data_IF_205794558079
#
_entry.id   IF_205794558079
#
_cell.length_a   1.000
_cell.length_b   1.000
_cell.length_c   1.000
_cell.angle_alpha   90.00
_cell.angle_beta   90.00
_cell.angle_gamma   90.00
#
_symmetry.space_group_name_H-M   'P 1'
#
loop_
_entity.id
_entity.type
_entity.pdbx_description
1 polymer ?
#
# COMPACT_ATOMS: atom_id res chain seq x y z
N UNK A 1 31.05 -53.89 -7.78
CA UNK A 1 31.91 -54.16 -8.25
C UNK A 1 31.37 -54.50 -9.80
N UNK A 2 32.47 -54.17 -10.76
CA UNK A 2 34.07 -53.53 -11.18
C UNK A 2 33.71 -52.50 -12.73
N UNK A 3 34.41 -51.67 -12.41
CA UNK A 3 35.81 -51.28 -12.56
C UNK A 3 36.28 -51.26 -13.84
N UNK A 4 36.64 -49.34 -14.51
CA UNK A 4 37.77 -49.38 -15.05
C UNK A 4 37.63 -49.98 -16.62
N UNK A 5 38.08 -48.74 -17.28
CA UNK A 5 39.50 -48.64 -18.47
C UNK A 5 39.98 -47.15 -18.46
N UNK A 6 40.76 -46.56 -17.64
CA UNK A 6 42.10 -45.55 -18.40
C UNK A 6 43.25 -45.63 -19.35
N UNK A 7 43.32 -44.84 -20.00
CA UNK A 7 44.28 -44.72 -20.83
C UNK A 7 43.87 -44.42 -22.51
N UNK A 8 44.92 -42.92 -23.16
CA UNK A 8 45.82 -42.91 -23.33
C UNK A 8 45.83 -41.30 -23.73
N UNK A 9 47.17 -40.27 -23.31
CA UNK A 9 47.94 -39.81 -23.67
C UNK A 9 47.20 -38.31 -25.27
N UNK A 10 47.79 -36.97 -25.27
CA UNK A 10 48.88 -36.42 -24.82
C UNK A 10 48.77 -35.21 -25.16
N UNK A 11 49.86 -34.72 -24.53
CA UNK A 11 49.98 -32.86 -24.81
C UNK A 11 50.34 -32.58 -26.30
N UNK A 12 49.92 -31.15 -26.18
CA UNK A 12 50.72 -29.96 -27.27
C UNK A 12 50.25 -30.01 -28.75
N UNK A 13 49.95 -28.41 -29.24
CA UNK A 13 51.05 -27.01 -28.93
C UNK A 13 50.47 -26.18 -29.54
N UNK A 14 50.50 -24.98 -29.28
CA UNK A 14 49.77 -23.65 -29.82
C UNK A 14 50.03 -23.12 -31.31
N UNK A 15 48.90 -22.91 -31.91
CA UNK A 15 49.31 -21.43 -32.81
C UNK A 15 47.86 -20.37 -32.85
N UNK A 16 48.26 -19.26 -32.77
CA UNK A 16 47.48 -18.35 -33.19
C UNK A 16 46.92 -18.13 -34.78
N UNK A 17 46.00 -17.54 -35.21
CA UNK A 17 45.43 -17.22 -36.26
C UNK A 17 44.19 -15.80 -35.79
N UNK A 18 44.29 -14.94 -36.47
CA UNK A 18 43.38 -13.57 -36.22
C UNK A 18 42.39 -13.22 -37.27
N UNK A 19 41.29 -12.59 -36.63
CA UNK A 19 40.01 -11.46 -37.71
C UNK A 19 38.80 -12.35 -38.70
N UNK A 20 37.70 -11.49 -38.45
CA UNK A 20 37.22 -10.08 -37.87
C UNK A 20 36.07 -9.87 -37.24
N UNK A 21 35.90 -8.80 -36.39
CA UNK A 21 34.97 -8.29 -36.12
C UNK A 21 34.00 -7.36 -36.93
N UNK A 22 32.97 -8.50 -37.17
CA UNK A 22 31.83 -6.99 -38.23
C UNK A 22 31.29 -6.25 -37.47
N UNK A 23 31.68 -5.18 -37.99
CA UNK A 23 30.91 -3.99 -37.54
C UNK A 23 29.26 -3.90 -38.25
N UNK A 24 27.89 -4.34 -36.99
CA UNK A 24 26.96 -4.27 -37.62
C UNK A 24 26.70 -2.29 -37.24
N UNK A 25 26.25 -1.74 -38.68
CA UNK A 25 25.97 -0.60 -38.59
C UNK A 25 24.31 0.08 -37.67
N UNK A 26 24.51 0.94 -36.84
CA UNK A 26 23.39 1.51 -36.34
C UNK A 26 21.89 2.02 -37.53
N UNK A 27 20.87 1.09 -37.06
CA UNK A 27 20.07 2.25 -37.55
C UNK A 27 19.40 2.62 -36.68
N UNK A 28 18.39 4.10 -36.98
CA UNK A 28 17.97 4.33 -35.87
C UNK A 28 16.08 4.14 -35.66
N UNK A 29 15.81 3.90 -34.71
CA UNK A 29 14.09 4.02 -34.36
C UNK A 29 13.86 3.19 -33.07
N UNK A 30 12.86 3.72 -31.72
CA UNK A 30 12.27 5.24 -31.88
C UNK A 30 11.77 4.72 -30.33
N UNK A 31 12.39 5.35 -29.29
CA UNK A 31 11.52 5.31 -28.28
C UNK A 31 10.73 6.51 -27.57
N UNK A 32 9.23 6.45 -27.58
CA UNK A 32 8.39 7.03 -27.10
C UNK A 32 8.81 6.66 -25.50
N UNK A 33 9.12 7.44 -25.26
CA UNK A 33 8.86 8.23 -23.17
C UNK A 33 9.41 9.14 -23.25
N UNK A 34 8.49 10.27 -22.90
CA UNK A 34 9.18 11.70 -22.53
C UNK A 34 9.61 12.16 -20.83
N UNK A 35 10.72 11.83 -20.99
CA UNK A 35 11.50 11.94 -19.75
C UNK A 35 12.95 12.00 -20.55
N UNK A 36 13.38 13.48 -19.48
CA UNK A 36 14.90 14.10 -20.03
C UNK A 36 15.93 12.68 -19.76
N UNK A 37 16.67 12.33 -20.59
CA UNK A 37 17.98 11.40 -20.36
C UNK A 37 18.98 12.57 -19.24
N UNK A 38 19.11 11.84 -17.92
CA UNK A 38 19.57 11.73 -17.20
C UNK A 38 21.25 12.46 -17.71
N UNK A 39 21.50 12.85 -17.13
CA UNK A 39 23.23 13.59 -17.96
C UNK A 39 23.80 12.25 -16.62
N UNK A 40 23.80 11.99 -17.35
CA UNK A 40 25.61 10.89 -17.03
C UNK A 40 26.77 12.35 -16.38
N UNK A 41 26.66 12.01 -15.10
CA UNK A 41 27.96 12.80 -14.89
C UNK A 41 29.19 12.97 -15.44
N UNK A 42 29.81 13.48 -16.47
CA UNK A 42 31.04 13.44 -17.63
C UNK A 42 31.76 13.90 -16.12
N UNK A 43 32.72 12.81 -16.18
CA UNK A 43 34.00 12.58 -15.42
C UNK A 43 35.00 13.72 -15.31
N UNK A 44 34.68 15.27 -14.88
CA UNK A 44 35.30 16.07 -14.51
C UNK A 44 37.31 15.72 -14.13
N UNK A 45 37.86 15.58 -15.22
CA UNK A 45 39.62 15.47 -15.31
C UNK A 45 40.13 16.17 -13.74
N UNK A 46 39.84 15.93 -12.80
CA UNK A 46 40.08 16.38 -11.45
C UNK A 46 40.23 15.45 -10.57
N UNK A 47 41.38 14.66 -10.53
CA UNK A 47 41.59 13.92 -8.95
C UNK A 47 40.62 12.57 -8.83
N UNK A 48 41.15 11.38 -9.33
CA UNK A 48 40.43 10.52 -8.72
C UNK A 48 41.11 9.75 -7.53
N UNK A 49 40.74 10.11 -6.34
CA UNK A 49 40.60 9.78 -4.74
C UNK A 49 40.60 8.01 -4.97
N UNK A 50 42.31 7.71 -5.57
CA UNK A 50 42.81 6.09 -5.92
C UNK A 50 42.99 5.80 -4.74
N UNK A 51 42.89 5.13 -3.56
CA UNK A 51 44.04 4.93 -1.98
C UNK A 51 45.12 4.61 -3.07
N UNK A 52 46.17 5.21 -2.69
CA UNK A 52 47.66 4.81 -2.92
C UNK A 52 48.39 3.93 -1.71
N UNK A 53 48.54 2.87 -1.78
CA UNK A 53 49.18 1.88 -1.01
C UNK A 53 50.63 2.62 -0.98
N UNK A 54 51.38 3.30 0.11
CA UNK A 54 52.87 3.74 0.84
C UNK A 54 53.41 2.49 0.96
N UNK A 55 54.35 2.36 0.46
CA UNK A 55 55.09 1.18 0.60
C UNK A 55 56.02 1.58 2.01
N UNK A 56 56.00 0.20 3.24
CA UNK A 56 56.57 0.75 4.38
C UNK A 56 58.06 -0.43 4.29
N UNK A 57 59.23 0.18 4.62
CA UNK A 57 60.54 -0.06 4.82
C UNK A 57 60.07 -1.77 6.25
N UNK A 58 60.76 -2.77 5.94
CA UNK A 58 60.19 -4.05 6.79
C UNK A 58 60.51 -4.23 8.43
N UNK A 59 61.12 -2.97 8.67
CA UNK A 59 61.31 -2.83 10.08
C UNK A 59 60.78 -1.47 10.86
N UNK A 60 60.03 -1.13 10.39
CA UNK A 60 58.81 -0.18 10.93
C UNK A 60 59.08 0.58 11.97
N UNK A 61 60.30 1.37 11.70
CA UNK A 61 60.87 2.32 13.42
C UNK A 61 61.49 3.38 12.61
N UNK A 62 60.84 4.23 11.72
CA UNK A 62 61.02 6.03 11.90
C UNK A 62 59.21 6.82 11.74
N UNK A 63 59.20 7.43 13.05
CA UNK A 63 58.25 8.38 12.46
C UNK A 63 58.75 10.09 12.08
N UNK A 64 57.83 10.22 11.59
CA UNK A 64 57.44 12.02 11.03
C UNK A 64 58.74 12.69 10.82
N UNK A 65 58.79 13.05 9.32
CA UNK A 65 60.04 13.83 9.06
C UNK A 65 59.22 15.23 8.54
N UNK A 66 59.59 16.68 9.28
CA UNK A 66 59.71 17.96 9.19
C UNK A 66 58.59 18.74 7.96
N UNK A 67 57.53 18.11 7.18
CA UNK A 67 56.41 18.48 7.37
C UNK A 67 55.62 19.25 7.49
N UNK A 68 55.74 19.13 8.85
CA UNK A 68 54.17 19.33 10.15
C UNK A 68 54.39 21.29 10.29
N UNK A 69 55.20 22.06 9.39
CA UNK A 69 55.43 23.67 9.74
C UNK A 69 53.83 24.43 8.42
N UNK A 70 53.38 23.36 7.31
CA UNK A 70 52.36 24.39 6.77
C UNK A 70 51.41 23.50 6.61
N UNK A 71 50.76 22.68 7.77
CA UNK A 71 49.49 22.38 7.76
C UNK A 71 48.68 23.29 8.41
N UNK A 72 49.03 24.04 9.47
CA UNK A 72 48.42 25.20 9.78
C UNK A 72 48.16 26.42 9.62
N UNK A 73 47.98 27.02 8.18
CA UNK A 73 47.58 28.10 7.36
C UNK A 73 46.13 27.40 6.68
N UNK A 74 45.26 27.56 7.62
CA UNK A 74 43.62 27.81 7.28
C UNK A 74 43.46 29.06 6.08
N UNK A 75 43.41 28.54 4.82
CA UNK A 75 42.98 29.69 3.74
C UNK A 75 42.25 30.36 5.09
N UNK A 76 41.89 31.44 5.11
CA UNK A 76 40.60 32.46 5.88
C UNK A 76 39.75 32.60 5.01
N UNK A 77 38.92 31.41 4.78
CA UNK A 77 37.69 31.63 4.23
C UNK A 77 36.87 32.61 5.55
N UNK A 78 36.46 33.65 4.85
CA UNK A 78 36.13 34.59 5.67
C UNK A 78 35.20 34.70 6.85
N UNK A 79 35.50 34.90 8.27
CA UNK A 79 34.65 34.73 9.17
C UNK A 79 33.04 35.59 9.11
N UNK A 80 32.13 34.96 8.15
CA UNK A 80 30.87 34.95 8.11
C UNK A 80 30.48 34.23 8.39
N UNK A 81 29.29 34.10 9.93
CA UNK A 81 28.85 33.03 10.43
C UNK A 81 27.66 32.32 9.57
N UNK A 82 27.19 33.12 8.33
CA UNK A 82 26.43 32.47 7.80
C UNK A 82 26.64 31.30 6.46
N UNK A 83 28.19 31.45 6.33
CA UNK A 83 28.82 30.60 5.21
C UNK A 83 29.55 29.24 5.83
N UNK A 84 29.00 29.04 7.04
CA UNK A 84 30.39 27.89 7.63
C UNK A 84 28.73 26.67 6.99
N UNK A 85 29.37 25.61 6.50
CA UNK A 85 28.60 24.30 6.10
C UNK A 85 28.13 23.77 7.34
N UNK A 86 27.11 23.70 7.97
CA UNK A 86 26.76 23.49 8.86
C UNK A 86 26.81 21.74 8.46
N UNK A 87 27.06 21.05 9.43
CA UNK A 87 27.29 19.64 9.71
C UNK A 87 25.93 19.18 9.95
N UNK A 88 24.84 18.29 9.26
CA UNK A 88 23.88 17.61 9.70
C UNK A 88 24.38 16.22 10.33
N UNK A 89 23.13 15.68 11.31
CA UNK A 89 23.49 14.50 11.99
C UNK A 89 22.61 13.29 11.24
N UNK A 90 23.05 12.63 10.79
CA UNK A 90 22.21 11.86 10.20
C UNK A 90 22.04 10.59 11.12
N UNK A 91 20.15 10.25 11.19
CA UNK A 91 20.27 9.10 12.57
C UNK A 91 18.98 7.74 11.59
N UNK A 92 19.12 6.78 12.16
CA UNK A 92 18.77 5.68 11.10
C UNK A 92 17.55 5.38 12.33
N UNK A 93 16.00 5.31 11.63
CA UNK A 93 14.77 5.41 12.40
C UNK A 93 14.34 4.22 11.64
N UNK A 94 14.86 3.12 12.73
CA UNK A 94 14.02 1.36 11.87
C UNK A 94 15.07 0.03 12.25
N UNK A 95 14.65 -1.16 11.33
CA UNK A 95 13.36 -1.13 11.15
C UNK A 95 12.83 -2.15 12.12
N UNK A 96 13.06 -1.94 13.21
CA UNK A 96 13.12 -2.29 14.67
C UNK A 96 12.66 -0.64 15.28
N UNK A 97 11.20 -0.25 15.25
CA UNK A 97 11.12 0.53 16.32
C UNK A 97 9.50 0.57 16.18
N UNK A 98 8.50 0.87 17.44
CA UNK A 98 7.44 0.72 17.66
C UNK A 98 6.50 2.28 16.63
N UNK A 99 6.94 2.79 16.32
CA UNK A 99 6.13 4.07 15.88
C UNK A 99 6.13 3.51 14.10
N UNK A 100 6.94 2.53 13.80
CA UNK A 100 7.09 2.66 12.38
C UNK A 100 5.96 1.41 11.35
N UNK A 101 5.07 0.97 12.71
CA UNK A 101 4.32 -0.34 12.39
C UNK A 101 4.36 -1.15 11.06
N UNK A 102 5.51 -1.47 11.63
CA UNK A 102 6.26 -2.60 10.62
C UNK A 102 7.25 -2.43 10.45
N UNK A 103 7.68 -2.58 9.16
CA UNK A 103 8.87 -2.77 9.15
C UNK A 103 9.22 -1.80 7.87
N UNK A 104 9.91 -0.11 8.78
CA UNK A 104 10.38 1.16 7.68
C UNK A 104 11.79 1.21 8.72
N UNK A 105 12.35 1.55 7.15
CA UNK A 105 13.55 2.45 7.60
C UNK A 105 14.02 3.62 6.89
N UNK A 106 13.51 4.89 8.09
CA UNK A 106 13.52 6.03 7.64
C UNK A 106 15.34 6.31 8.20
N UNK A 107 15.97 6.79 6.92
CA UNK A 107 17.41 7.40 7.12
C UNK A 107 16.72 9.20 6.91
N UNK A 108 16.87 10.23 8.60
CA UNK A 108 16.61 11.46 8.77
C UNK A 108 17.73 12.08 8.80
N UNK A 109 17.85 13.12 8.15
CA UNK A 109 18.90 14.05 8.22
C UNK A 109 18.57 15.55 9.22
N UNK A 110 19.32 15.52 10.48
CA UNK A 110 18.69 16.50 11.45
C UNK A 110 19.43 17.54 11.40
N UNK A 111 19.08 18.87 11.91
CA UNK A 111 19.84 20.20 12.10
C UNK A 111 19.04 20.44 13.55
N UNK A 112 19.98 19.77 14.47
CA UNK A 112 19.57 19.95 16.19
C UNK A 112 18.13 18.88 16.11
N UNK A 113 17.47 19.44 16.28
CA UNK A 113 15.96 18.70 16.36
C UNK A 113 15.08 18.71 15.31
N UNK A 114 15.57 19.84 14.39
CA UNK A 114 14.67 19.81 12.87
C UNK A 114 14.92 18.96 11.81
N UNK A 115 14.34 18.39 11.35
CA UNK A 115 14.20 17.37 9.74
C UNK A 115 14.40 18.31 8.67
N UNK A 116 15.86 18.15 8.15
CA UNK A 116 16.29 18.83 6.75
C UNK A 116 15.50 17.64 5.96
N UNK A 117 16.16 16.75 6.21
CA UNK A 117 15.76 15.86 4.78
C UNK A 117 15.29 14.36 5.54
N UNK A 118 14.28 13.42 4.91
CA UNK A 118 13.86 11.93 5.07
C UNK A 118 14.09 11.38 4.01
N UNK A 119 15.12 10.13 3.77
CA UNK A 119 14.60 9.44 2.98
C UNK A 119 14.12 8.22 3.92
N UNK A 120 13.10 7.24 3.55
CA UNK A 120 11.98 6.52 3.55
C UNK A 120 12.89 5.14 2.28
N UNK A 121 13.89 4.38 3.21
CA UNK A 121 14.08 3.10 2.75
C UNK A 121 12.90 1.91 2.76
N UNK A 122 12.28 1.25 1.68
CA UNK A 122 11.17 0.48 1.63
C UNK A 122 11.57 -0.73 0.99
N UNK A 123 10.83 -1.90 0.59
CA UNK A 123 11.55 -2.66 -0.10
C UNK A 123 12.07 -3.90 1.35
N UNK A 124 11.61 -3.85 2.19
CA UNK A 124 11.89 -4.72 3.65
C UNK A 124 10.82 -6.18 3.39
N UNK A 125 9.78 -5.79 3.21
CA UNK A 125 8.53 -6.43 3.17
C UNK A 125 7.84 -6.95 1.48
N UNK A 126 8.96 -6.72 0.64
CA UNK A 126 8.59 -7.01 -0.53
C UNK A 126 8.66 -8.08 -1.38
N UNK A 127 7.54 -9.10 -1.90
CA UNK A 127 7.14 -10.19 -1.89
C UNK A 127 7.12 -10.68 -3.11
N UNK A 128 7.24 -9.53 -4.37
CA UNK A 128 7.44 -9.87 -5.56
C UNK A 128 5.51 -10.60 -5.95
N UNK A 129 4.63 -9.72 -5.67
CA UNK A 129 3.00 -10.54 -5.31
C UNK A 129 2.88 -9.92 -6.91
N UNK A 130 3.26 -8.90 -7.29
CA UNK A 130 2.56 -9.08 -8.84
C UNK A 130 3.17 -9.78 -9.93
N UNK A 131 4.44 -9.91 -9.60
CA UNK A 131 5.19 -11.30 -10.27
C UNK A 131 4.22 -12.79 -10.00
N UNK A 132 4.15 -13.05 -8.77
CA UNK A 132 3.47 -14.15 -8.63
C UNK A 132 1.95 -14.96 -9.19
N UNK A 133 1.14 -13.23 -9.56
CA UNK A 133 -0.23 -13.41 -9.73
C UNK A 133 0.01 -13.38 -11.28
N UNK A 134 1.09 -13.07 -11.93
CA UNK A 134 1.23 -13.60 -13.30
C UNK A 134 1.42 -15.43 -13.51
N UNK A 135 1.34 -16.03 -12.47
CA UNK A 135 1.24 -16.98 -12.73
C UNK A 135 0.49 -18.16 -12.19
N UNK A 136 -0.45 -17.49 -12.05
CA UNK A 136 -2.47 -17.82 -11.32
C UNK A 136 -3.13 -17.25 -12.11
N UNK A 137 -4.17 -18.56 -11.69
CA UNK A 137 -5.43 -18.06 -12.51
C UNK A 137 -6.25 -16.97 -11.53
N UNK A 138 -7.34 -16.28 -12.04
CA UNK A 138 -7.70 -14.68 -11.95
C UNK A 138 -8.00 -15.28 -10.06
N UNK A 139 -8.82 -16.91 -9.84
CA UNK A 139 -9.45 -16.94 -8.46
C UNK A 139 -8.16 -17.24 -7.69
N UNK A 140 -7.32 -17.64 -8.11
CA UNK A 140 -5.98 -18.38 -7.10
C UNK A 140 -4.98 -17.04 -7.31
N UNK A 141 -5.20 -16.11 -7.99
CA UNK A 141 -4.72 -14.47 -7.19
C UNK A 141 -5.73 -13.52 -6.41
N UNK A 142 -6.98 -13.98 -5.96
CA UNK A 142 -7.65 -13.22 -5.30
C UNK A 142 -6.95 -12.99 -3.89
N UNK A 143 -6.49 -14.23 -3.22
CA UNK A 143 -6.03 -14.17 -1.84
C UNK A 143 -4.77 -13.01 -1.90
N UNK A 144 -4.19 -12.72 -2.41
CA UNK A 144 -2.67 -12.05 -2.70
C UNK A 144 -3.65 -10.38 -2.43
N UNK A 145 -4.47 -10.27 -2.84
CA UNK A 145 -5.15 -8.75 -2.64
C UNK A 145 -5.68 -8.63 -1.35
N UNK A 146 -6.27 -9.22 -0.36
CA UNK A 146 -6.56 -9.51 1.17
C UNK A 146 -5.42 -9.60 2.32
N UNK A 147 -4.14 -9.76 1.23
CA UNK A 147 -2.55 -9.61 1.98
C UNK A 147 -2.01 -8.30 2.02
N UNK A 148 -2.21 -7.27 0.62
CA UNK A 148 -1.46 -6.46 0.61
C UNK A 148 -1.91 -5.41 1.85
N UNK A 149 -2.70 -4.54 1.23
CA UNK A 149 -3.42 -3.65 3.03
C UNK A 149 -4.18 -4.73 3.63
N UNK A 150 -3.62 -6.00 4.81
CA UNK A 150 -3.60 -6.70 5.80
C UNK A 150 -5.00 -5.83 6.75
N UNK A 151 -5.41 -4.50 6.75
CA UNK A 151 -6.52 -4.39 7.22
C UNK A 151 -7.58 -4.15 6.96
N UNK A 152 -7.50 -3.64 5.51
CA UNK A 152 -8.95 -3.87 4.55
C UNK A 152 -8.69 -4.84 3.60
N UNK A 153 -9.06 -6.11 4.29
CA UNK A 153 -8.96 -7.21 2.97
C UNK A 153 -9.83 -7.53 2.11
N UNK A 154 -11.60 -6.77 2.26
CA UNK A 154 -12.71 -7.08 1.64
C UNK A 154 -12.91 -5.72 0.36
N UNK A 155 -11.85 -5.08 0.92
CA UNK A 155 -12.28 -3.46 -0.41
C UNK A 155 -10.92 -4.00 -1.21
N UNK A 156 -9.88 -4.68 -0.69
CA UNK A 156 -8.73 -4.87 -1.45
C UNK A 156 -9.50 -5.84 -2.88
N UNK A 157 -10.47 -7.25 -2.02
CA UNK A 157 -10.85 -8.07 -2.74
C UNK A 157 -12.11 -7.56 -4.02
N UNK A 158 -12.80 -6.58 -3.76
CA UNK A 158 -13.74 -5.26 -3.99
C UNK A 158 -12.95 -4.60 -5.39
N UNK A 159 -11.74 -4.20 -5.31
CA UNK A 159 -11.00 -3.87 -6.15
C UNK A 159 -10.63 -4.47 -7.12
N UNK A 160 -10.49 -5.74 -6.95
CA UNK A 160 -9.92 -6.67 -8.02
C UNK A 160 -10.41 -7.25 -8.42
N UNK A 161 -12.08 -7.61 -7.84
CA UNK A 161 -13.30 -8.12 -8.46
C UNK A 161 -13.61 -7.23 -9.57
N UNK A 162 -13.98 -5.88 -9.26
CA UNK A 162 -14.45 -4.72 -9.92
C UNK A 162 -13.74 -4.41 -11.37
N UNK A 163 -12.29 -4.77 -11.24
CA UNK A 163 -11.18 -4.77 -12.26
C UNK A 163 -11.59 -5.99 -13.50
N UNK A 164 -11.71 -7.31 -12.78
CA UNK A 164 -12.18 -8.78 -13.30
C UNK A 164 -13.30 -8.59 -13.94
N UNK A 165 -14.59 -8.17 -13.29
CA UNK A 165 -15.72 -7.98 -13.82
C UNK A 165 -16.04 -7.25 -14.53
N UNK A 166 -15.18 -6.18 -14.99
CA UNK A 166 -15.59 -4.42 -16.07
C UNK A 166 -14.41 -5.39 -16.99
N UNK A 167 -13.39 -6.45 -16.82
CA UNK A 167 -12.88 -7.20 -18.22
C UNK A 167 -14.52 -8.03 -18.88
N UNK A 168 -14.42 -8.91 -18.34
CA UNK A 168 -15.89 -9.75 -18.24
C UNK A 168 -16.62 -9.34 -18.65
N UNK A 169 -17.05 -8.12 -18.48
CA UNK A 169 -18.72 -7.29 -19.09
C UNK A 169 -19.57 -7.69 -18.38
N UNK A 170 -19.59 -8.40 -17.20
CA UNK A 170 -20.60 -8.98 -16.70
C UNK A 170 -21.17 -8.13 -15.22
N UNK A 171 -22.74 -7.87 -14.82
CA UNK A 171 -23.87 -7.40 -14.18
C UNK A 171 -23.76 -8.40 -12.68
N UNK A 172 -23.61 -7.71 -11.79
CA UNK A 172 -23.30 -8.78 -10.71
C UNK A 172 -25.22 -8.57 -10.11
N UNK A 173 -25.91 -9.35 -9.49
CA UNK A 173 -26.95 -9.41 -7.85
C UNK A 173 -27.29 -7.98 -7.66
N UNK A 174 -28.27 -7.56 -7.43
CA UNK A 174 -28.28 -5.88 -6.17
C UNK A 174 -28.23 -6.84 -5.15
N UNK A 175 -28.31 -7.93 -4.08
CA UNK A 175 -27.93 -8.59 -3.26
C UNK A 175 -26.67 -8.49 -3.12
N UNK A 176 -25.88 -9.28 -4.25
CA UNK A 176 -24.50 -9.13 -4.02
C UNK A 176 -23.41 -7.85 -3.72
N UNK A 177 -24.08 -7.09 -4.30
CA UNK A 177 -24.09 -5.38 -4.60
C UNK A 177 -24.31 -4.82 -3.06
N UNK A 178 -25.30 -4.92 -2.11
CA UNK A 178 -25.40 -4.57 -1.09
C UNK A 178 -24.73 -5.07 -0.33
N UNK A 179 -24.28 -6.58 -0.22
CA UNK A 179 -23.57 -7.34 0.50
C UNK A 179 -21.99 -6.58 0.55
N UNK A 180 -21.83 -6.30 -0.35
CA UNK A 180 -20.38 -6.17 -0.63
C UNK A 180 -20.07 -4.73 -0.37
N UNK A 181 -21.14 -3.67 -0.39
CA UNK A 181 -21.11 -2.62 0.08
C UNK A 181 -21.49 -2.48 1.90
N UNK A 182 -21.96 -2.94 2.48
CA UNK A 182 -22.20 -3.34 3.96
C UNK A 182 -20.91 -3.92 4.31
N UNK A 183 -20.23 -5.01 3.73
CA UNK A 183 -18.91 -5.42 4.59
C UNK A 183 -17.91 -4.63 3.66
N UNK A 184 -17.44 -3.57 2.65
CA UNK A 184 -16.59 -2.27 2.44
C UNK A 184 -17.08 -1.69 3.61
N UNK A 185 -17.93 -1.50 4.14
CA UNK A 185 -17.99 0.01 5.07
C UNK A 185 -17.64 -0.90 6.59
N UNK A 186 -17.83 -1.84 6.84
CA UNK A 186 -17.34 -2.59 7.92
C UNK A 186 -15.84 -2.85 8.19
N UNK A 187 -15.64 -2.49 6.35
CA UNK A 187 -13.99 -2.65 6.52
C UNK A 187 -13.48 -1.18 6.76
N UNK A 188 -14.17 -0.64 6.38
CA UNK A 188 -13.65 0.56 6.88
C UNK A 188 -13.48 1.56 7.99
N UNK A 189 -14.84 0.78 9.17
CA UNK A 189 -14.97 1.34 10.74
C UNK A 189 -13.52 0.15 10.79
N UNK A 190 -13.11 -1.18 10.55
CA UNK A 190 -11.72 -1.73 10.74
C UNK A 190 -10.55 -1.02 10.75
N UNK A 191 -11.06 -0.40 9.32
CA UNK A 191 -9.63 0.39 9.17
C UNK A 191 -9.06 1.64 9.79
N UNK A 192 -10.16 2.29 9.87
CA UNK A 192 -10.10 3.20 10.81
C UNK A 192 -9.78 3.24 12.05
N UNK A 193 -10.73 2.06 12.46
CA UNK A 193 -10.14 1.52 14.18
C UNK A 193 -8.49 1.11 14.17
N UNK A 194 -8.07 0.88 13.52
CA UNK A 194 -6.62 0.27 13.75
C UNK A 194 -5.82 1.85 12.83
N UNK A 195 -6.04 2.55 11.94
CA UNK A 195 -5.38 3.49 11.74
C UNK A 195 -5.95 5.21 13.29
N UNK A 196 -6.44 5.79 13.36
CA UNK A 196 -6.79 6.49 14.55
C UNK A 196 -6.38 5.85 15.65
N UNK A 197 -6.45 4.45 16.21
CA UNK A 197 -5.83 4.14 17.24
C UNK A 197 -4.86 3.77 17.44
N UNK A 198 -3.93 3.68 16.24
CA UNK A 198 -2.40 3.11 16.04
C UNK A 198 -2.26 4.55 16.44
N UNK A 199 -2.19 5.41 15.91
CA UNK A 199 -1.90 6.62 15.54
C UNK A 199 -1.88 7.26 17.30
N UNK A 200 -2.98 7.09 17.72
CA UNK A 200 -3.25 7.84 19.31
C UNK A 200 -2.03 6.89 20.13
N UNK A 201 -1.55 5.63 19.93
CA UNK A 201 -0.92 4.77 20.90
C UNK A 201 0.72 5.37 20.18
N UNK A 202 0.86 5.23 19.19
CA UNK A 202 2.52 6.43 18.88
C UNK A 202 2.70 7.95 19.29
N UNK A 203 1.67 8.51 19.29
CA UNK A 203 1.33 9.89 20.51
C UNK A 203 1.37 9.73 21.66
N UNK A 204 1.19 8.63 21.69
CA UNK A 204 0.98 8.09 23.63
C UNK A 204 -0.33 8.14 24.66
N UNK A 205 -1.28 7.79 23.42
CA UNK A 205 -2.74 7.76 24.17
C UNK A 205 -2.88 6.42 24.24
N UNK A 206 -2.39 5.62 24.75
CA UNK A 206 -2.67 3.86 25.45
C UNK A 206 -4.43 3.31 24.96
N UNK A 207 -4.83 3.95 26.27
CA UNK A 207 -6.27 3.56 26.62
C UNK A 207 -7.21 3.58 25.23
N UNK A 208 -7.43 4.38 24.41
CA UNK A 208 -7.90 4.27 23.12
C UNK A 208 -8.03 3.08 22.60
N UNK A 209 -6.43 2.86 22.06
CA UNK A 209 -6.73 1.43 21.42
C UNK A 209 -7.01 0.52 21.90
N UNK A 210 -7.13 0.16 23.36
CA UNK A 210 -7.52 -1.03 24.20
C UNK A 210 -9.13 -1.24 24.08
N UNK A 211 -10.00 0.06 24.14
CA UNK A 211 -10.91 0.07 23.75
C UNK A 211 -11.62 -0.19 22.39
N UNK A 212 -11.24 0.35 21.05
CA UNK A 212 -11.28 0.23 19.69
C UNK A 212 -10.80 -1.43 19.40
N UNK A 213 -10.04 -1.97 19.97
CA UNK A 213 -9.69 -3.60 19.43
C UNK A 213 -10.53 -4.46 20.53
N UNK A 214 -11.44 -3.77 21.37
CA UNK A 214 -12.77 -4.58 21.72
C UNK A 214 -13.94 -4.84 20.76
N UNK A 215 -13.74 -3.39 20.27
CA UNK A 215 -14.92 -3.40 19.05
C UNK A 215 -14.43 -3.64 17.46
N UNK A 216 -13.08 -3.77 17.33
CA UNK A 216 -12.15 -4.26 15.97
C UNK A 216 -12.63 -6.04 16.60
N UNK A 217 -12.54 -6.74 17.40
CA UNK A 217 -12.90 -8.07 17.80
C UNK A 217 -13.95 -8.66 17.10
N UNK A 218 -15.35 -7.71 17.67
CA UNK A 218 -16.54 -7.59 17.56
C UNK A 218 -16.84 -7.92 15.94
N UNK A 219 -16.37 -7.59 15.58
CA UNK A 219 -16.29 -7.28 13.78
C UNK A 219 -15.61 -8.40 13.26
N UNK A 220 -14.25 -8.93 13.63
CA UNK A 220 -13.95 -9.85 13.40
C UNK A 220 -14.77 -11.26 13.60
N UNK A 221 -15.51 -11.50 14.28
CA UNK A 221 -16.37 -12.10 14.48
C UNK A 221 -17.47 -12.25 13.41
N UNK A 222 -17.80 -11.39 12.69
CA UNK A 222 -18.60 -11.48 11.44
C UNK A 222 -17.97 -11.50 10.55
N UNK A 223 -16.83 -11.48 9.92
CA UNK A 223 -15.89 -11.92 9.53
C UNK A 223 -16.07 -13.61 9.54
N UNK A 224 -15.57 -13.83 10.06
CA UNK A 224 -15.43 -15.61 10.71
C UNK A 224 -16.78 -16.30 10.55
N UNK A 225 -18.04 -15.19 10.74
CA UNK A 225 -19.72 -16.18 10.28
C UNK A 225 -19.53 -16.31 8.81
N UNK A 226 -19.20 -15.41 8.12
CA UNK A 226 -19.53 -15.12 6.85
C UNK A 226 -18.64 -15.59 5.90
N UNK A 227 -17.07 -16.04 6.54
CA UNK A 227 -16.00 -16.89 5.53
C UNK A 227 -15.63 -17.60 6.04
N UNK A 228 -15.79 -18.20 7.72
CA UNK A 228 -14.88 -19.00 7.99
C UNK A 228 -13.40 -18.23 8.48
N UNK A 229 -12.73 -17.25 8.31
CA UNK A 229 -11.74 -16.70 8.64
C UNK A 229 -11.94 -15.47 9.51
N UNK A 230 -11.01 -14.91 10.41
CA UNK A 230 -11.16 -13.76 10.74
C UNK A 230 -10.83 -12.45 10.05
N UNK A 231 -9.22 -12.76 9.43
CA UNK A 231 -8.29 -11.43 8.88
C UNK A 231 -9.04 -11.81 7.47
N UNK A 232 -8.50 -13.05 6.90
CA UNK A 232 -8.24 -12.79 4.94
C UNK A 232 -9.38 -13.78 4.68
N UNK A 233 -10.20 -13.06 4.45
CA UNK A 233 -11.59 -13.68 3.97
C UNK A 233 -11.72 -14.46 2.49
N UNK A 234 -11.12 -14.24 1.79
CA UNK A 234 -11.79 -14.30 -0.44
C UNK A 234 -12.91 -14.27 -0.18
N UNK A 235 -13.91 -13.62 0.34
CA UNK A 235 -14.93 -13.96 0.84
C UNK A 235 -16.10 -13.26 -0.41
N UNK A 236 -15.24 -11.47 -1.00
CA UNK A 236 -15.66 -10.87 -2.40
C UNK A 236 -14.62 -11.58 -3.29
N UNK A 237 -15.68 -11.81 -4.29
CA UNK A 237 -15.05 -12.70 -5.83
C UNK A 237 -15.62 -11.91 -7.17
N UNK A 238 -14.88 -12.23 -8.02
CA UNK A 238 -15.27 -11.75 -9.41
C UNK A 238 -16.27 -12.84 -9.62
N UNK A 239 -17.76 -11.84 -9.71
CA UNK A 239 -19.15 -12.55 -9.87
C UNK A 239 -19.73 -12.43 -9.36
N UNK A 240 -19.63 -11.25 -8.08
CA UNK A 240 -20.46 -11.49 -6.78
C UNK A 240 -19.34 -11.78 -5.67
N UNK A 241 -20.24 -12.78 -4.66
CA UNK A 241 -20.25 -13.35 -3.42
C UNK A 241 -19.66 -14.39 -3.29
N UNK A 242 -18.94 -15.18 -1.92
CA UNK A 242 -18.72 -16.02 -2.62
C UNK A 242 -19.82 -17.18 -1.50
N UNK A 243 -20.45 -16.44 -0.53
CA UNK A 243 -21.83 -17.18 0.26
C UNK A 243 -22.59 -16.75 0.52
N UNK A 244 -23.47 -16.71 1.00
CA UNK A 244 -24.81 -15.89 1.59
C UNK A 244 -24.60 -15.60 2.74
N UNK A 245 -25.26 -14.60 3.33
CA UNK A 245 -24.66 -14.44 5.06
C UNK A 245 -25.93 -15.34 6.06
N UNK A 246 -25.04 -15.35 6.59
CA UNK A 246 -25.58 -16.73 7.63
C UNK A 246 -27.03 -16.04 8.59
N UNK A 247 -27.56 -16.92 9.22
CA UNK A 247 -29.02 -16.46 9.37
C UNK A 247 -28.96 -15.78 10.96
N UNK A 248 -29.69 -14.85 10.95
CA UNK A 248 -29.36 -13.92 12.46
C UNK A 248 -28.16 -13.36 12.08
N UNK A 249 -27.35 -12.99 11.87
CA UNK A 249 -26.11 -12.72 11.26
C UNK A 249 -26.66 -10.19 10.73
N UNK A 250 -27.88 -10.16 10.65
CA UNK A 250 -28.00 -8.92 10.22
C UNK A 250 -28.62 -8.33 11.57
N UNK A 251 -29.54 -9.23 12.25
CA UNK A 251 -29.79 -8.35 13.80
C UNK A 251 -28.68 -8.45 14.60
N UNK A 252 -27.59 -9.37 14.60
CA UNK A 252 -26.24 -8.99 15.15
C UNK A 252 -25.47 -7.57 14.99
N UNK A 253 -25.45 -7.77 13.94
CA UNK A 253 -24.96 -6.32 13.19
C UNK A 253 -25.63 -4.72 13.56
N UNK A 254 -27.05 -4.92 13.73
CA UNK A 254 -27.55 -3.94 14.07
C UNK A 254 -27.98 -3.99 15.24
N UNK A 255 -27.41 -4.96 16.19
CA UNK A 255 -27.14 -4.57 17.70
C UNK A 255 -26.02 -3.96 17.96
N UNK A 256 -25.29 -4.56 17.39
CA UNK A 256 -23.50 -3.91 17.81
C UNK A 256 -23.59 -2.27 17.06
N UNK A 257 -24.27 -1.87 15.77
CA UNK A 257 -24.12 -0.56 15.40
C UNK A 257 -24.71 0.71 15.98
N UNK A 258 -25.50 -0.20 17.20
CA UNK A 258 -27.00 0.33 17.77
C UNK A 258 -25.79 1.25 19.41
N UNK A 259 -24.66 0.52 19.39
CA UNK A 259 -23.71 0.40 21.01
C UNK A 259 -22.71 0.94 20.53
N UNK A 260 -22.07 0.65 19.02
CA UNK A 260 -20.82 1.46 18.56
C UNK A 260 -20.97 2.61 18.39
N UNK A 261 -21.81 3.67 17.99
CA UNK A 261 -22.45 4.94 18.37
C UNK A 261 -21.78 5.69 19.65
N UNK A 262 -22.16 5.38 20.86
CA UNK A 262 -21.13 5.47 22.28
C UNK A 262 -20.29 5.54 22.30
N UNK A 263 -19.48 4.25 21.81
CA UNK A 263 -17.90 4.18 21.66
C UNK A 263 -16.89 4.83 20.97
N UNK A 264 -17.52 5.60 19.90
CA UNK A 264 -17.29 6.53 18.96
C UNK A 264 -17.43 7.80 19.50
N UNK A 265 -18.20 8.05 20.46
CA UNK A 265 -18.22 9.19 21.27
C UNK A 265 -17.10 9.30 22.61
N UNK A 266 -17.25 8.33 23.50
CA UNK A 266 -16.45 8.01 24.09
C UNK A 266 -14.60 8.40 23.85
N UNK A 267 -14.87 7.71 23.11
CA UNK A 267 -12.92 7.82 21.63
C UNK A 267 -12.87 9.25 21.57
N UNK A 268 -13.80 10.21 21.00
CA UNK A 268 -13.72 11.85 20.46
C UNK A 268 -13.97 12.32 22.02
N UNK A 269 -14.63 12.21 23.07
CA UNK A 269 -14.54 12.51 24.30
C UNK A 269 -12.63 13.02 24.83
N UNK A 270 -12.15 11.68 25.12
CA UNK A 270 -10.46 11.39 24.99
C UNK A 270 -9.64 11.96 24.29
N UNK A 271 -9.83 12.25 22.97
CA UNK A 271 -8.38 12.82 22.52
C UNK A 271 -9.20 14.05 21.33
N UNK A 272 -10.53 14.88 21.30
CA UNK A 272 -10.52 15.53 20.18
C UNK A 272 -10.69 16.91 21.02
N UNK A 273 -11.29 16.98 21.81
CA UNK A 273 -10.98 18.54 22.94
C UNK A 273 -9.64 18.37 23.53
N UNK A 274 -8.74 17.30 23.79
CA UNK A 274 -7.42 17.55 24.57
C UNK A 274 -6.61 18.24 24.25
N UNK A 275 -5.81 19.20 24.91
CA UNK A 275 -4.99 19.78 24.80
C UNK A 275 -3.43 19.25 24.19
N UNK A 276 -3.73 18.12 24.73
CA UNK A 276 -1.94 17.39 24.12
C UNK A 276 -2.06 16.83 23.23
N UNK A 277 -3.63 16.27 22.27
CA UNK A 277 -3.91 15.82 21.19
C UNK A 277 -3.88 16.86 20.28
N UNK A 278 -4.24 18.08 20.58
CA UNK A 278 -4.47 19.44 19.52
C UNK A 278 -3.24 19.73 19.76
N UNK A 279 -1.99 20.49 20.43
CA UNK A 279 -0.59 20.33 20.59
C UNK A 279 0.34 19.67 19.68
N UNK A 280 -0.59 18.50 19.81
CA UNK A 280 0.42 17.07 19.22
C UNK A 280 -0.07 17.05 17.10
N UNK A 281 -0.77 18.01 16.87
CA UNK A 281 -1.91 17.28 15.66
C UNK A 281 -1.77 18.47 15.03
N UNK A 282 -2.14 19.85 15.82
CA UNK A 282 -2.54 20.93 14.84
C UNK A 282 -1.19 21.53 14.37
N UNK A 283 -1.52 21.86 13.08
CA UNK A 283 -0.56 22.43 12.38
C UNK A 283 0.61 21.83 11.80
N UNK A 284 0.57 20.53 12.23
CA UNK A 284 1.75 19.80 11.85
C UNK A 284 1.29 18.90 10.58
N UNK A 285 2.69 19.13 9.73
CA UNK A 285 2.35 17.84 8.36
C UNK A 285 1.23 18.56 7.56
N UNK A 286 1.69 19.75 7.49
CA UNK A 286 0.79 20.92 6.67
C UNK A 286 0.86 20.72 5.25
N UNK A 287 -0.52 19.95 4.28
CA UNK A 287 -0.20 20.25 2.66
C UNK A 287 -1.44 20.91 1.95
N UNK A 288 -0.86 21.95 1.36
CA UNK A 288 -1.30 22.47 0.04
C UNK A 288 -2.24 21.52 -0.58
N UNK A 289 -3.81 22.06 -0.98
CA UNK A 289 -4.19 21.66 -2.07
C UNK A 289 -3.37 21.22 -3.04
N UNK A 290 -3.13 21.92 -4.11
CA UNK A 290 -2.10 21.81 -4.69
C UNK A 290 -1.35 21.44 -4.96
N UNK A 291 -0.63 20.96 -3.99
CA UNK A 291 0.81 20.05 -3.66
C UNK A 291 -0.07 18.53 -3.40
N UNK A 292 -0.87 18.15 -2.50
CA UNK A 292 -1.73 16.75 -2.79
C UNK A 292 -2.12 16.07 -3.82
N UNK A 293 -2.68 17.50 -5.10
CA UNK A 293 -3.09 17.02 -6.27
C UNK A 293 -1.83 16.30 -7.23
N UNK A 294 -0.67 17.31 -7.00
CA UNK A 294 0.70 17.14 -7.93
C UNK A 294 1.67 15.84 -7.11
N UNK A 295 1.19 15.68 -5.70
CA UNK A 295 1.78 14.24 -5.63
C UNK A 295 0.64 13.00 -5.30
N UNK A 296 -0.24 13.07 -6.58
CA UNK A 296 -1.07 12.06 -6.81
C UNK A 296 -2.17 11.82 -4.85
N UNK A 297 -2.19 12.36 -3.87
CA UNK A 297 -3.03 12.53 -2.45
C UNK A 297 -4.25 11.87 -3.07
N UNK A 298 -4.80 10.77 -2.40
CA UNK A 298 -6.09 10.44 -2.18
C UNK A 298 -6.72 10.25 -0.78
N UNK A 299 -7.73 9.95 -1.05
CA UNK A 299 -8.24 9.71 0.50
C UNK A 299 -8.81 10.69 1.79
N UNK A 300 -8.01 10.03 2.46
CA UNK A 300 -8.30 11.44 3.61
C UNK A 300 -7.02 12.55 3.86
N UNK A 301 -5.87 12.02 2.93
CA UNK A 301 -5.04 12.92 2.79
C UNK A 301 -5.26 13.87 2.01
N UNK A 302 -5.91 13.98 0.75
CA UNK A 302 -6.42 14.89 0.04
C UNK A 302 -7.94 15.40 0.45
N UNK A 303 -9.29 14.98 1.31
CA UNK A 303 -10.03 15.72 1.72
C UNK A 303 -9.18 17.02 3.00
N UNK A 304 -8.68 16.48 3.65
CA UNK A 304 -7.93 17.21 4.84
C UNK A 304 -7.22 18.41 4.10
N UNK A 305 -6.83 18.62 3.34
CA UNK A 305 -6.46 19.59 2.61
C UNK A 305 -7.87 20.20 1.55
N UNK A 306 -9.22 20.39 1.86
CA UNK A 306 -9.72 20.71 1.42
C UNK A 306 -10.28 20.70 -0.37
N UNK A 307 -10.22 19.35 -0.53
CA UNK A 307 -10.50 18.72 -1.92
C UNK A 307 -11.34 18.37 -1.62
N UNK A 308 -12.69 18.08 -2.29
CA UNK A 308 -13.95 17.63 -2.05
C UNK A 308 -14.08 16.53 -3.44
N UNK A 309 -12.75 15.48 -2.93
CA UNK A 309 -13.12 14.22 -3.83
C UNK A 309 -12.97 12.76 -3.01
N UNK A 310 -14.33 11.84 -3.22
CA UNK A 310 -14.50 10.70 -3.25
C UNK A 310 -14.90 10.07 -4.21
N UNK A 311 -14.52 8.93 -4.21
CA UNK A 311 -14.45 7.84 -5.44
C UNK A 311 -16.06 7.14 -4.95
N UNK A 312 -16.48 7.41 -4.60
CA UNK A 312 -17.99 6.99 -4.32
C UNK A 312 -19.06 7.77 -4.19
N UNK A 313 -18.66 8.41 -4.59
CA UNK A 313 -20.02 9.80 -4.80
C UNK A 313 -19.57 10.57 -6.49
N UNK A 314 -18.13 10.67 -6.78
CA UNK A 314 -17.62 10.89 -8.09
C UNK A 314 -17.64 9.48 -9.52
N UNK A 315 -17.55 8.59 -8.66
CA UNK A 315 -17.23 7.50 -9.43
C UNK A 315 -18.03 6.27 -8.92
N UNK A 316 -19.49 5.94 -8.83
CA UNK A 316 -19.85 5.54 -7.68
C UNK A 316 -19.87 3.85 -8.56
N UNK A 317 -19.61 2.80 -7.87
CA UNK A 317 -19.97 1.57 -7.60
C UNK A 317 -20.40 0.45 -6.93
N UNK A 318 -20.62 -0.55 -6.72
CA UNK A 318 -21.57 -1.69 -6.56
C UNK A 318 -23.19 -0.86 -5.89
N UNK A 319 -23.51 -0.70 -4.41
CA UNK A 319 -24.89 -0.03 -4.29
C UNK A 319 -24.46 1.34 -3.78
N UNK A 320 -23.22 2.11 -4.14
CA UNK A 320 -22.95 3.28 -3.24
C UNK A 320 -23.71 4.32 -3.73
N UNK A 321 -24.40 4.31 -5.06
CA UNK A 321 -25.98 5.25 -5.58
C UNK A 321 -26.99 5.31 -4.97
N UNK A 322 -27.61 3.99 -4.08
CA UNK A 322 -28.38 4.24 -3.59
C UNK A 322 -28.26 4.37 -1.93
N UNK A 323 -27.26 4.59 -1.40
CA UNK A 323 -27.28 4.98 -0.14
C UNK A 323 -26.85 6.93 0.09
N UNK A 324 -27.47 6.93 0.91
CA UNK A 324 -27.26 8.25 1.02
C UNK A 324 -26.36 8.61 2.28
N UNK A 325 -25.20 9.16 2.06
CA UNK A 325 -24.17 9.92 2.95
C UNK A 325 -23.59 10.86 2.38
N UNK A 326 -22.57 11.73 3.83
CA UNK A 326 -21.85 12.78 3.74
C UNK A 326 -20.65 12.62 3.64
N UNK A 327 -19.91 13.47 3.03
CA UNK A 327 -18.24 13.20 2.95
C UNK A 327 -18.05 14.24 3.63
N UNK A 328 -16.70 14.02 4.49
CA UNK A 328 -15.88 15.17 5.46
C UNK A 328 -14.98 15.55 4.48
N UNK A 329 -14.74 17.02 4.82
CA UNK A 329 -13.83 17.52 3.97
C UNK A 329 -13.01 18.39 5.13
N UNK A 330 -11.66 18.64 5.41
CA UNK A 330 -10.98 19.52 6.37
C UNK A 330 -10.52 20.73 5.45
N UNK A 331 -10.38 21.59 6.35
CA UNK A 331 -9.74 23.08 5.80
C UNK A 331 -8.32 24.12 5.49
N UNK A 332 -7.44 22.72 6.69
CA UNK A 332 -6.07 23.47 6.92
C UNK A 332 -5.45 22.32 6.14
N UNK A 333 -5.27 21.02 6.70
CA UNK A 333 -4.71 20.35 5.43
C UNK A 333 -3.09 19.28 6.64
N UNK A 334 -3.71 19.86 8.15
CA UNK A 334 -2.84 19.28 9.03
C UNK A 334 -3.24 17.56 9.46
N UNK A 335 -2.84 17.38 10.22
CA UNK A 335 -2.95 16.11 10.64
C UNK A 335 -4.21 16.34 12.00
N UNK A 336 -4.47 17.27 12.34
CA UNK A 336 -5.63 17.25 13.27
C UNK A 336 -7.47 17.03 12.55
N UNK A 337 -6.92 18.11 10.88
CA UNK A 337 -8.37 17.94 10.03
C UNK A 337 -8.54 16.48 9.39
N UNK A 338 -7.26 15.92 9.33
CA UNK A 338 -7.41 14.36 8.90
C UNK A 338 -7.67 13.19 9.85
N UNK A 339 -7.66 13.67 11.29
CA UNK A 339 -8.32 12.69 12.48
C UNK A 339 -9.50 13.03 12.34
N UNK A 340 -10.31 14.29 12.38
CA UNK A 340 -11.33 14.38 12.72
C UNK A 340 -12.57 14.21 11.41
N UNK A 341 -11.44 14.23 9.83
CA UNK A 341 -12.10 13.43 8.99
C UNK A 341 -12.54 12.06 8.80
N UNK A 342 -11.65 11.24 9.96
CA UNK A 342 -11.64 9.73 9.89
C UNK A 342 -12.85 9.42 10.93
N UNK A 343 -12.94 10.30 12.12
CA UNK A 343 -14.19 10.39 13.09
C UNK A 343 -15.48 10.55 12.51
N UNK A 344 -15.32 11.15 11.58
CA UNK A 344 -16.78 11.04 10.76
C UNK A 344 -16.70 10.54 9.67
N UNK A 345 -16.17 9.74 9.12
CA UNK A 345 -16.16 8.54 8.60
C UNK A 345 -16.57 7.37 8.99
N UNK A 346 -16.45 7.35 10.18
CA UNK A 346 -16.82 6.30 11.25
C UNK A 346 -18.73 6.27 11.23
N UNK A 347 -19.01 7.29 11.61
CA UNK A 347 -20.24 8.51 11.56
C UNK A 347 -21.10 8.02 10.28
N UNK A 348 -20.40 8.34 9.15
CA UNK A 348 -20.57 7.91 7.71
C UNK A 348 -20.77 6.55 7.29
N UNK A 349 -20.11 5.74 7.57
CA UNK A 349 -19.72 4.25 7.69
C UNK A 349 -21.22 3.86 8.46
N UNK A 350 -21.39 3.93 9.45
CA UNK A 350 -22.52 3.69 10.63
C UNK A 350 -23.85 3.65 9.45
N UNK A 351 -24.07 4.94 8.92
CA UNK A 351 -24.93 5.43 8.38
C UNK A 351 -25.39 4.80 6.92
N UNK A 352 -24.83 4.33 6.50
CA UNK A 352 -24.60 3.69 5.38
C UNK A 352 -24.94 1.95 5.65
N UNK A 353 -24.54 1.66 6.71
CA UNK A 353 -24.67 0.16 7.60
C UNK A 353 -26.17 0.04 7.37
N UNK A 354 -26.63 0.97 8.56
CA UNK A 354 -28.05 0.90 8.74
C UNK A 354 -28.88 0.86 7.77
N UNK A 355 -28.78 1.80 6.42
CA UNK A 355 -29.53 2.25 5.53
C UNK A 355 -29.45 0.72 4.63
N UNK A 356 -28.08 -0.41 4.29
CA UNK A 356 -28.21 -1.75 3.92
C UNK A 356 -28.81 -1.98 4.66
N UNK A 357 -29.02 -2.00 6.21
CA UNK A 357 -29.77 -3.25 6.94
C UNK A 357 -31.19 -2.87 6.30
N UNK A 358 -31.58 -2.27 6.24
CA UNK A 358 -33.25 -1.95 5.83
C UNK A 358 -33.57 -2.42 4.57
N UNK A 359 -32.64 -1.83 3.69
CA UNK A 359 -33.00 -2.11 2.12
C UNK A 359 -32.32 -3.17 1.61
N UNK A 360 -31.96 -4.38 2.70
CA UNK A 360 -31.48 -5.58 1.92
C UNK A 360 -32.26 -6.49 0.87
N UNK A 361 -31.97 -6.90 -0.04
CA UNK A 361 -32.76 -7.20 -1.03
C UNK A 361 -32.70 -8.70 -0.85
N UNK A 362 -33.34 -9.71 -1.35
CA UNK A 362 -34.05 -11.15 -1.31
C UNK A 362 -33.35 -11.07 -2.64
N UNK A 363 -32.88 -12.07 -3.49
CA UNK A 363 -31.82 -12.52 -4.60
C UNK A 363 -31.01 -13.16 -4.41
N UNK A 364 -30.07 -14.00 -5.62
CA UNK A 364 -29.01 -14.37 -5.92
C UNK A 364 -27.82 -13.50 -5.20
N UNK A 365 -26.82 -14.14 -4.91
CA UNK A 365 -25.46 -13.87 -4.54
C UNK A 365 -24.30 -13.69 -5.28
N UNK A 366 -24.40 -14.54 -6.42
CA UNK A 366 -23.33 -14.84 -7.70
C UNK A 366 -24.24 -14.93 -9.24
N UNK A 367 -23.51 -14.26 -9.85
CA UNK A 367 -23.99 -14.34 -10.80
C UNK A 367 -24.32 -15.56 -11.85
N UNK A 368 -25.44 -16.06 -12.28
CA UNK A 368 -26.22 -17.11 -12.80
C UNK A 368 -25.12 -17.76 -13.76
N UNK A 369 -24.20 -16.89 -14.33
CA UNK A 369 -23.38 -17.75 -15.76
C UNK A 369 -22.77 -18.73 -15.09
N UNK A 370 -22.72 -20.20 -14.75
CA UNK A 370 -21.87 -21.23 -14.42
C UNK A 370 -20.39 -21.11 -14.98
N UNK A 371 -20.00 -20.44 -16.34
CA UNK A 371 -18.69 -20.82 -16.59
C UNK A 371 -17.81 -19.49 -15.79
N UNK A 372 -18.65 -18.60 -15.09
CA UNK A 372 -17.68 -17.66 -14.43
C UNK A 372 -17.78 -17.87 -12.71
N UNK A 373 -19.13 -18.52 -12.15
CA UNK A 373 -19.20 -18.21 -11.34
C UNK A 373 -19.44 -19.71 -10.67
N UNK A 374 -18.61 -20.60 -9.80
CA UNK A 374 -19.41 -21.94 -9.59
C UNK A 374 -20.76 -22.33 -8.95
N UNK A 375 -21.16 -23.27 -9.90
CA UNK A 375 -22.72 -23.55 -9.23
C UNK A 375 -23.00 -24.26 -7.83
N UNK A 376 -24.51 -24.11 -7.25
CA UNK A 376 -24.24 -24.44 -6.24
C UNK A 376 -23.98 -26.52 -6.04
N UNK A 377 -23.72 -26.47 -4.64
CA UNK A 377 -23.13 -27.79 -4.42
C UNK A 377 -24.40 -28.96 -4.38
N UNK A 378 -25.77 -28.35 -4.28
CA UNK A 378 -27.19 -29.31 -4.82
C UNK A 378 -26.62 -29.43 -6.47
N UNK A 379 -26.46 -28.59 -6.94
CA UNK A 379 -26.83 -28.79 -8.49
C UNK A 379 -25.57 -29.57 -9.26
N UNK A 380 -24.54 -29.35 -8.49
CA UNK A 380 -23.43 -30.00 -9.30
C UNK A 380 -23.24 -31.54 -8.59
N UNK A 381 -24.06 -31.98 -7.89
CA UNK A 381 -24.07 -33.05 -7.45
C UNK A 381 -25.35 -34.09 -8.52
N UNK A 382 -26.42 -33.25 -9.07
CA UNK A 382 -27.20 -33.73 -9.94
C UNK A 382 -27.18 -33.83 -10.80
N UNK A 383 -26.50 -32.39 -11.67
CA UNK A 383 -26.86 -32.00 -13.06
C UNK A 383 -25.26 -32.01 -13.69
N UNK A 384 -25.20 -32.71 -14.94
CA UNK A 384 -24.04 -32.95 -15.34
C UNK A 384 -23.30 -31.94 -16.08
N UNK A 385 -24.19 -30.70 -16.31
CA UNK A 385 -23.49 -29.69 -16.96
C UNK A 385 -22.81 -29.04 -16.31
N UNK A 386 -23.75 -28.66 -14.59
CA UNK A 386 -22.94 -28.44 -13.51
C UNK A 386 -21.48 -29.06 -12.93
N UNK A 387 -21.30 -30.10 -13.40
CA UNK A 387 -20.29 -30.62 -12.39
C UNK A 387 -19.35 -30.81 -13.57
N UNK A 388 -19.43 -30.38 -15.28
CA UNK A 388 -18.14 -30.12 -15.92
C UNK A 388 -17.68 -28.15 -15.75
N UNK A 389 -18.86 -27.53 -15.54
CA UNK A 389 -18.42 -26.12 -15.24
C UNK A 389 -17.82 -26.32 -13.74
N UNK A 390 -18.36 -26.76 -12.66
CA UNK A 390 -17.33 -27.08 -11.62
C UNK A 390 -15.39 -27.55 -12.09
N UNK A 391 -15.53 -28.67 -12.34
CA UNK A 391 -14.65 -28.93 -12.55
C UNK A 391 -12.84 -28.25 -13.48
N UNK A 392 -14.41 -27.74 -14.45
CA UNK A 392 -12.91 -26.73 -15.52
C UNK A 392 -12.81 -25.59 -14.87
N UNK A 393 -13.58 -24.91 -14.01
CA UNK A 393 -13.46 -23.56 -13.33
C UNK A 393 -12.52 -23.82 -12.04
N UNK A 394 -12.27 -24.85 -11.27
CA UNK A 394 -11.35 -24.99 -10.32
C UNK A 394 -10.01 -25.72 -11.03
N UNK A 395 -9.82 -26.51 -12.60
CA UNK A 395 -8.74 -26.99 -12.70
C UNK A 395 -7.90 -25.87 -13.49
N UNK A 396 -8.66 -24.90 -14.38
CA UNK A 396 -8.42 -24.80 -15.73
C UNK A 396 -8.68 -22.57 -15.13
N UNK A 397 -9.60 -22.61 -14.89
CA UNK A 397 -10.16 -21.36 -14.65
C UNK A 397 -11.15 -20.48 -15.31
N UNK A 398 -11.61 -19.35 -15.67
CA UNK A 398 -12.17 -18.69 -16.62
C UNK A 398 -11.44 -17.68 -17.55
N UNK A 399 -11.79 -17.96 -18.47
CA UNK A 399 -10.47 -17.34 -20.02
C UNK A 399 -11.48 -15.91 -19.65
N UNK A 400 -10.28 -14.94 -19.49
CA UNK A 400 -11.34 -13.08 -19.27
C UNK A 400 -11.14 -12.60 -20.98
N UNK A 401 -11.76 -12.42 -21.45
CA UNK A 401 -11.34 -11.21 -23.05
C UNK A 401 -10.12 -10.42 -22.91
N UNK A 402 -9.15 -10.35 -23.74
CA UNK A 402 -7.89 -9.40 -24.10
C UNK A 402 -8.81 -8.46 -23.68
N UNK A 403 -7.61 -8.03 -23.04
CA UNK A 403 -7.71 -6.22 -22.70
C UNK A 403 -7.28 -5.68 -21.64
N UNK A 404 -7.36 -4.57 -21.58
CA UNK A 404 -6.57 -3.49 -20.18
C UNK A 404 -7.86 -2.77 -19.73
N UNK A 405 -7.79 -2.94 -18.35
CA UNK A 405 -8.54 -2.05 -17.39
C UNK A 405 -7.72 -1.48 -16.11
N UNK A 406 -8.24 -0.20 -15.94
CA UNK A 406 -7.90 0.72 -14.72
C UNK A 406 -9.14 0.68 -13.69
N UNK A 407 -9.22 -0.22 -12.37
CA UNK A 407 -10.51 0.18 -11.73
C UNK A 407 -10.02 0.70 -10.35
N UNK A 408 -10.50 1.66 -10.01
CA UNK A 408 -10.35 2.20 -8.39
C UNK A 408 -11.42 2.51 -7.65
N UNK A 409 -11.30 2.00 -6.80
CA UNK A 409 -12.04 1.92 -5.59
C UNK A 409 -11.59 2.90 -4.24
N UNK A 410 -12.47 3.54 -3.25
CA UNK A 410 -12.40 4.50 -2.51
C UNK A 410 -11.83 3.18 -1.06
N UNK A 411 -11.08 2.96 -1.18
CA UNK A 411 -10.19 2.30 0.51
C UNK A 411 -10.25 3.35 1.47
N UNK A 412 -10.40 2.81 2.85
CA UNK A 412 -10.09 3.46 3.78
C UNK A 412 -8.69 4.10 3.56
N UNK A 413 -7.70 3.96 3.11
CA UNK A 413 -6.32 4.53 2.84
C UNK A 413 -6.75 5.66 1.70
N UNK A 414 -7.29 5.52 0.85
CA UNK A 414 -7.64 6.63 -0.18
C UNK A 414 -7.92 5.79 -1.44
N UNK A 415 -7.33 6.52 -2.90
CA UNK A 415 -7.21 5.50 -4.04
C UNK A 415 -6.99 4.70 -4.00
N UNK A 416 -7.34 3.12 -4.28
CA UNK A 416 -7.02 1.80 -4.46
C UNK A 416 -7.10 1.63 -6.07
N UNK A 417 -6.28 1.29 -6.69
CA UNK A 417 -6.34 1.12 -8.12
C UNK A 417 -5.90 -0.17 -8.24
N UNK A 418 -6.56 -1.31 -9.45
CA UNK A 418 -5.76 -2.31 -10.09
C UNK A 418 -5.41 -1.99 -11.35
N UNK A 419 -4.68 -2.02 -11.97
CA UNK A 419 -4.53 -1.76 -13.47
C UNK A 419 -4.01 -3.77 -13.81
N UNK A 420 -5.16 -4.34 -14.72
CA UNK A 420 -5.26 -5.43 -15.52
C UNK A 420 -4.97 -4.98 -16.68
N UNK A 421 -4.12 -6.33 -17.24
CA UNK A 421 -3.95 -6.84 -18.59
C UNK A 421 -4.03 -8.19 -18.71
N UNK A 422 -5.05 -8.39 -19.51
CA UNK A 422 -5.47 -9.11 -20.14
C UNK A 422 -5.23 -9.92 -21.30
N UNK A 423 -4.93 -10.98 -21.86
CA UNK A 423 -4.10 -11.62 -22.96
C UNK A 423 -5.44 -12.53 -23.59
N UNK A 424 -6.46 -13.05 -22.99
CA UNK A 424 -7.64 -13.79 -23.08
C UNK A 424 -7.36 -15.04 -22.48
N UNK A 425 -6.15 -15.33 -21.55
CA UNK A 425 -6.21 -16.73 -21.20
C UNK A 425 -7.08 -16.65 -19.85
N UNK A 426 -6.69 -18.25 -19.21
CA UNK A 426 -7.43 -17.85 -17.62
C UNK A 426 -6.58 -17.05 -16.63
N UNK A 427 -5.19 -16.49 -17.09
CA UNK A 427 -3.95 -16.25 -15.83
C UNK A 427 -4.02 -15.02 -16.57
N UNK A 428 -4.17 -13.55 -15.61
CA UNK A 428 -3.36 -12.12 -15.86
C UNK A 428 -2.04 -12.42 -16.36
N UNK A 429 -2.21 -11.48 -17.44
CA UNK A 429 -1.01 -10.99 -18.25
C UNK A 429 0.04 -9.96 -17.68
N UNK A 430 -0.59 -9.18 -16.95
CA UNK A 430 0.26 -8.11 -16.06
C UNK A 430 -1.08 -7.42 -15.04
N UNK A 431 -0.55 -7.72 -14.03
CA UNK A 431 -1.20 -6.87 -12.65
C UNK A 431 -0.54 -5.96 -12.23
N UNK A 432 -0.94 -4.43 -12.31
CA UNK A 432 -0.20 -3.49 -11.49
C UNK A 432 -1.28 -2.75 -10.25
N UNK A 433 -0.41 -2.81 -9.22
CA UNK A 433 -1.66 -2.38 -7.83
C UNK A 433 -1.30 -1.01 -8.10
N UNK A 434 -2.12 -0.11 -7.41
CA UNK A 434 -1.93 1.69 -7.41
C UNK A 434 -2.36 1.73 -6.03
N UNK A 435 -1.25 1.04 -4.43
CA UNK A 435 -2.00 1.43 -3.47
C UNK A 435 -1.73 3.34 -3.22
N UNK A 436 -2.42 3.53 -2.14
CA UNK A 436 -2.73 4.99 -1.71
C UNK A 436 -1.53 5.41 -0.61
N UNK A 437 -0.95 4.48 -0.02
CA UNK A 437 0.11 4.62 0.94
C UNK A 437 1.80 5.11 0.23
N UNK A 438 1.99 4.12 -0.61
CA UNK A 438 3.01 4.35 -1.23
C UNK A 438 2.93 5.66 -2.05
N UNK A 439 2.10 6.23 -2.27
CA UNK A 439 1.85 7.93 -2.62
C UNK A 439 2.70 8.75 -1.49
N UNK A 440 1.78 8.08 -0.60
CA UNK A 440 1.92 8.78 0.96
C UNK A 440 2.97 8.94 0.96
N UNK A 441 3.88 7.83 1.30
CA UNK A 441 5.44 7.45 1.82
C UNK A 441 6.46 8.45 0.51
N UNK A 442 5.85 8.55 -0.85
CA UNK A 442 6.81 9.15 -1.61
C UNK A 442 7.04 10.48 -1.59
N UNK A 443 5.95 11.24 -0.45
CA UNK A 443 6.06 12.65 -0.43
C UNK A 443 6.50 12.65 1.07
N UNK A 444 6.71 11.57 2.30
CA UNK A 444 7.20 12.13 3.90
C UNK A 444 8.59 13.19 3.78
N UNK A 445 9.43 13.19 2.74
CA UNK A 445 10.67 14.44 2.45
C UNK A 445 9.86 15.38 3.09
N UNK A 446 8.94 16.05 1.88
CA UNK A 446 8.47 17.33 1.83
C UNK A 446 7.59 17.87 2.82
N UNK A 447 6.74 16.66 3.54
CA UNK A 447 5.86 16.85 4.55
C UNK A 447 6.54 16.68 5.65
N UNK A 448 7.70 16.43 6.41
CA UNK A 448 8.70 16.44 7.52
C UNK A 448 9.91 17.03 7.84
N UNK A 449 10.29 18.34 6.12
CA UNK A 449 10.90 18.97 6.11
C UNK A 449 10.66 20.69 7.37
N UNK A 450 11.16 20.93 8.30
CA UNK A 450 11.01 21.72 9.20
C UNK A 450 10.52 21.44 10.48
N UNK A 451 10.04 20.06 10.78
CA UNK A 451 9.13 19.96 11.65
C UNK A 451 10.19 19.27 12.64
N UNK A 452 10.09 18.50 14.26
CA UNK A 452 10.48 18.10 14.59
C UNK A 452 10.58 16.66 14.68
N UNK A 453 11.94 15.83 15.69
CA UNK A 453 12.08 14.53 15.41
C UNK A 453 10.23 13.33 15.60
N UNK A 454 9.95 14.51 16.96
CA UNK A 454 8.46 13.89 17.69
C UNK A 454 7.25 14.24 16.61
N UNK A 455 7.32 14.78 15.46
CA UNK A 455 6.47 15.00 14.63
C UNK A 455 6.10 13.88 14.16
N UNK A 456 7.42 13.83 13.55
CA UNK A 456 7.38 12.67 12.11
C UNK A 456 7.15 11.59 12.62
N UNK A 457 6.57 11.21 13.61
CA UNK A 457 6.11 10.09 14.35
C UNK A 457 4.60 10.04 13.73
N UNK A 458 3.70 11.71 14.25
CA UNK A 458 2.41 11.71 14.08
C UNK A 458 2.24 11.40 12.52
N UNK A 459 3.06 12.50 11.50
CA UNK A 459 3.00 12.35 10.40
C UNK A 459 2.64 11.19 9.71
N UNK A 460 3.45 10.05 10.18
CA UNK A 460 3.65 8.46 9.95
C UNK A 460 2.26 7.92 10.38
N UNK A 461 1.71 8.20 11.21
CA UNK A 461 -0.03 7.77 12.07
C UNK A 461 -0.45 8.56 11.16
N UNK A 462 -0.76 9.25 10.69
CA UNK A 462 -1.62 10.14 10.17
C UNK A 462 -1.55 9.85 8.05
N UNK A 463 -0.56 8.96 7.55
CA UNK A 463 -0.48 8.82 6.32
C UNK A 463 -1.40 7.25 6.00
N UNK A 464 -1.50 6.84 7.70
CA UNK A 464 -1.49 5.38 7.63
C UNK A 464 -1.46 4.13 6.79
N UNK A 465 -0.32 3.78 6.90
CA UNK A 465 1.42 3.46 6.38
C UNK A 465 1.27 1.85 6.88
N UNK A 466 1.00 0.78 5.70
CA UNK A 466 0.85 -0.07 6.07
C UNK A 466 0.99 -0.91 4.97
N UNK A 467 2.98 -1.43 5.39
CA UNK A 467 4.03 -1.58 4.69
C UNK A 467 3.76 -2.77 3.35
N UNK A 468 2.41 -3.64 3.62
CA UNK A 468 2.26 -4.80 2.71
C UNK A 468 1.35 -4.55 1.42
N UNK A 469 1.11 -2.70 1.53
CA UNK A 469 0.36 -2.46 0.23
C UNK A 469 1.49 -1.90 -0.46
N UNK A 470 2.94 -0.96 0.64
CA UNK A 470 3.66 -0.09 -0.07
C UNK A 470 4.71 -0.99 -0.50
N UNK A 471 5.17 -2.06 -0.16
CA UNK A 471 6.05 -3.30 -0.91
C UNK A 471 5.59 -4.39 -1.62
N UNK A 472 5.25 -4.31 -2.44
CA UNK A 472 4.47 -5.00 -3.66
C UNK A 472 4.95 -5.89 -4.30
#
# INVERSE_FOLDING_TARGET
>A
MPVSFARLAGHTAKRLCLTPRTQFASLPRRYISTTLPRRYAEASSEQPSTTRLVPVDPTFTQSAGEDSQHINSAAEDGNDPEKRKIRHYTVNFGPQHPAAHGVLRLILELNGEEIVRADPHVGLLHRGTEKLIEYRTYLQALPYFDRLDYVSMMTNEQCFSLAVEKLLNIEIPIRAKYIRTMFAEITRILNHLMSVLSHAMDVGALTPFLWGFEEREKLMEFYERVSGARLHAAYVRPGGVSQDIPLGLLDDIYQWATQFGDRIDETEEMLTDNRIWIARTKGIGVVSAADAINYSFSGVMLRGSGVPWDVRKSQPYDAYDQVEFDVPVGVNGDCYDRYLCRMEEFRQSLRIIFQCLNQMPAGPIKVEDYKIAPPPRAAMKENMEALIHHFLLFSKGYSVPPGETYSAIEAPKGEMGVFLVSDGSERPYRCKIRAPGFAHLSCMDQISRGHLLADAVAIIGTMDLVFGEVDR
#
